data_IF_160212435421
#
_entry.id   IF_160212435421
#
_cell.length_a   1.000
_cell.length_b   1.000
_cell.length_c   1.000
_cell.angle_alpha   90.00
_cell.angle_beta   90.00
_cell.angle_gamma   90.00
#
_symmetry.space_group_name_H-M   'P 1'
#
loop_
_entity.id
_entity.type
_entity.pdbx_description
1 polymer ?
#
# COMPACT_ATOMS: atom_id res chain seq x y z
N UNK A 1 4.25 -17.22 29.77
CA UNK A 1 3.08 -17.90 30.56
C UNK A 1 2.51 -19.16 30.79
N UNK A 2 3.08 -19.97 30.48
CA UNK A 2 2.90 -21.66 30.82
C UNK A 2 1.10 -22.15 30.29
N UNK A 3 0.80 -21.15 29.18
CA UNK A 3 -0.12 -21.11 28.81
C UNK A 3 0.00 -22.63 27.51
N UNK A 4 -1.23 -23.91 27.77
CA UNK A 4 -0.81 -24.83 26.57
C UNK A 4 -1.25 -24.13 24.82
N UNK A 5 -0.47 -24.75 24.06
CA UNK A 5 -0.42 -23.85 22.77
C UNK A 5 -1.58 -23.90 21.95
N UNK A 6 -2.57 -24.98 22.62
CA UNK A 6 -4.03 -24.32 21.78
C UNK A 6 -4.66 -23.43 22.47
N UNK A 7 -4.10 -22.53 23.36
CA UNK A 7 -4.89 -21.43 23.83
C UNK A 7 -4.30 -20.23 22.90
N UNK A 8 -3.66 -20.44 22.58
CA UNK A 8 -3.27 -19.19 21.21
C UNK A 8 -3.68 -18.88 20.14
N UNK A 9 -3.95 -20.49 19.77
CA UNK A 9 -5.38 -20.69 18.18
C UNK A 9 -6.98 -19.99 18.83
N UNK A 10 -7.00 -20.25 20.36
CA UNK A 10 -8.43 -19.51 20.60
C UNK A 10 -8.30 -18.18 20.27
N UNK A 11 -7.06 -17.95 21.35
CA UNK A 11 -7.26 -16.42 20.90
C UNK A 11 -6.75 -15.40 19.75
N UNK A 12 -6.21 -16.26 18.89
CA UNK A 12 -6.43 -15.86 17.37
C UNK A 12 -7.85 -15.77 17.01
N UNK A 13 -8.31 -16.88 17.08
CA UNK A 13 -9.85 -16.89 17.03
C UNK A 13 -10.50 -15.73 16.87
N UNK A 14 -10.51 -15.69 18.36
CA UNK A 14 -11.64 -14.10 19.44
C UNK A 14 -10.62 -13.19 18.25
N UNK A 15 -9.61 -13.01 17.89
CA UNK A 15 -9.28 -11.55 17.75
C UNK A 15 -9.13 -11.50 16.61
N UNK A 16 -9.20 -12.65 15.17
CA UNK A 16 -9.12 -12.33 13.84
C UNK A 16 -10.69 -12.91 13.35
N UNK A 17 -11.29 -13.60 14.29
CA UNK A 17 -12.26 -14.37 13.38
C UNK A 17 -13.63 -13.88 14.23
N UNK A 18 -13.60 -13.24 15.60
CA UNK A 18 -14.72 -12.75 16.37
C UNK A 18 -14.80 -11.14 16.10
N UNK A 19 -13.10 -10.60 16.28
CA UNK A 19 -13.02 -9.36 15.99
C UNK A 19 -13.36 -8.70 17.37
N UNK A 20 -13.31 -9.19 18.21
CA UNK A 20 -12.85 -8.71 20.23
C UNK A 20 -12.60 -7.81 20.33
N UNK A 21 -13.06 -7.03 21.29
CA UNK A 21 -11.97 -5.44 21.23
C UNK A 21 -11.85 -5.88 23.25
N UNK A 22 -12.10 -7.12 23.75
CA UNK A 22 -11.77 -7.25 25.25
C UNK A 22 -11.59 -8.41 25.55
N UNK A 23 -10.35 -8.59 26.15
CA UNK A 23 -9.81 -10.02 26.18
C UNK A 23 -11.16 -11.06 27.48
N UNK A 24 -11.61 -10.16 28.34
CA UNK A 24 -13.03 -11.05 28.88
C UNK A 24 -14.05 -11.35 28.25
N UNK A 25 -14.07 -11.02 26.51
CA UNK A 25 -14.91 -11.52 25.72
C UNK A 25 -14.49 -13.09 25.36
N UNK A 26 -13.78 -13.31 25.99
CA UNK A 26 -12.76 -14.92 25.48
C UNK A 26 -13.10 -15.36 25.99
N UNK A 27 -14.74 -15.83 26.20
CA UNK A 27 -15.46 -17.25 26.74
C UNK A 27 -14.66 -18.57 27.66
N UNK A 28 -13.79 -19.34 26.36
CA UNK A 28 -13.25 -20.42 26.37
C UNK A 28 -11.97 -20.36 26.84
N UNK A 29 -11.54 -19.34 27.34
CA UNK A 29 -10.43 -19.23 28.07
C UNK A 29 -10.60 -19.09 29.46
N UNK A 30 -10.11 -19.89 30.29
CA UNK A 30 -10.14 -19.69 31.77
C UNK A 30 -10.35 -18.53 32.28
N UNK A 31 -10.92 -17.93 33.47
CA UNK A 31 -10.98 -16.49 33.99
C UNK A 31 -9.21 -16.58 34.80
N UNK A 32 -9.00 -17.68 34.95
CA UNK A 32 -7.05 -17.33 35.64
C UNK A 32 -6.60 -16.80 34.37
N UNK A 33 -6.64 -17.53 32.72
CA UNK A 33 -5.90 -17.11 32.24
C UNK A 33 -6.13 -15.60 31.26
N UNK A 34 -7.78 -15.38 31.50
CA UNK A 34 -7.94 -13.87 31.28
C UNK A 34 -7.31 -12.92 31.85
N UNK A 35 -7.72 -12.95 33.45
CA UNK A 35 -6.80 -11.81 34.23
C UNK A 35 -5.32 -11.79 34.03
N UNK A 36 -4.56 -13.07 33.82
CA UNK A 36 -3.07 -12.94 33.88
C UNK A 36 -2.61 -12.20 32.43
N UNK A 37 -3.99 -12.57 31.47
CA UNK A 37 -3.59 -11.73 30.29
C UNK A 37 -3.78 -10.43 30.18
N UNK A 38 -4.61 -9.98 30.97
CA UNK A 38 -4.82 -8.14 30.90
C UNK A 38 -4.19 -8.08 32.06
N UNK A 39 -3.30 -8.22 32.81
CA UNK A 39 -2.30 -7.48 33.95
C UNK A 39 -1.14 -7.38 32.13
N UNK A 40 -0.83 -8.43 31.80
CA UNK A 40 0.24 -8.26 29.99
C UNK A 40 -0.06 -7.15 29.05
N UNK A 41 -1.40 -7.54 29.14
CA UNK A 41 -1.41 -6.96 27.54
C UNK A 41 -3.35 -6.92 27.05
N UNK A 42 -3.23 -5.99 25.92
CA UNK A 42 -4.67 -5.27 25.48
C UNK A 42 -4.65 -5.54 24.27
N UNK A 43 -5.72 -5.85 23.53
CA UNK A 43 -6.01 -5.79 22.19
C UNK A 43 -5.64 -4.92 21.33
N UNK A 44 -5.76 -3.65 22.06
CA UNK A 44 -4.86 -2.47 21.48
C UNK A 44 -5.51 -2.13 20.22
N UNK A 45 -6.90 -2.33 20.37
CA UNK A 45 -8.03 -1.51 18.96
C UNK A 45 -8.13 -0.29 19.72
N UNK A 46 -7.79 0.78 18.50
CA UNK A 46 -8.00 2.18 18.35
C UNK A 46 -8.64 2.59 17.68
N UNK A 47 -9.56 2.81 18.03
CA UNK A 47 -10.88 3.94 16.74
C UNK A 47 -10.41 5.10 15.88
N UNK A 48 -10.38 5.59 14.62
CA UNK A 48 -10.06 6.78 14.31
C UNK A 48 -10.40 7.60 15.23
N UNK A 49 -8.99 9.27 14.91
CA UNK A 49 -9.91 10.33 15.51
C UNK A 49 -10.54 11.13 14.69
N UNK A 50 -10.43 11.36 13.78
CA UNK A 50 -11.02 11.74 12.88
C UNK A 50 -11.64 11.15 11.20
N UNK A 51 -12.76 11.03 11.12
CA UNK A 51 -12.83 11.08 9.25
C UNK A 51 -13.01 11.96 8.65
N UNK A 52 -13.37 12.01 7.00
CA UNK A 52 -13.58 12.62 6.06
C UNK A 52 -14.20 12.31 4.96
N UNK A 53 -15.29 12.36 4.32
CA UNK A 53 -16.01 11.77 3.31
C UNK A 53 -16.23 12.17 2.08
N UNK A 54 -15.74 11.97 0.99
CA UNK A 54 -15.79 12.62 -0.36
C UNK A 54 -17.28 12.27 -0.83
N UNK A 55 -17.74 13.17 -2.00
CA UNK A 55 -18.21 12.91 -2.70
C UNK A 55 -18.82 11.63 -3.60
N UNK A 56 -17.77 10.28 -3.58
CA UNK A 56 -17.88 10.02 -4.48
C UNK A 56 -17.87 8.21 -3.47
N UNK A 57 -18.10 8.70 -2.15
CA UNK A 57 -18.17 7.61 -1.27
C UNK A 57 -16.77 7.11 -0.29
N UNK A 58 -15.45 7.51 -1.05
CA UNK A 58 -14.48 7.52 -0.27
C UNK A 58 -14.52 8.00 1.37
N UNK A 59 -13.77 7.80 2.36
CA UNK A 59 -13.74 7.81 3.55
C UNK A 59 -12.05 8.18 3.95
N UNK A 60 -11.77 9.05 4.20
CA UNK A 60 -10.35 9.51 4.85
C UNK A 60 -10.32 8.95 6.48
N UNK A 61 -9.85 8.02 6.97
CA UNK A 61 -9.85 7.98 8.40
C UNK A 61 -8.13 8.62 8.86
N UNK A 62 -8.52 9.33 10.47
CA UNK A 62 -6.87 9.47 10.92
C UNK A 62 -7.29 8.72 12.14
N UNK A 63 -5.93 8.26 12.11
CA UNK A 63 -5.83 7.57 13.20
C UNK A 63 -4.41 8.21 14.07
N UNK A 64 -5.00 7.82 15.45
CA UNK A 64 -3.72 8.54 16.33
C UNK A 64 -2.84 7.12 16.41
N UNK A 65 -1.28 7.22 16.30
CA UNK A 65 -0.56 6.16 16.61
C UNK A 65 -0.33 6.14 18.53
N UNK A 66 0.43 4.80 18.92
CA UNK A 66 0.70 4.96 19.96
C UNK A 66 1.86 6.33 20.68
N UNK A 67 2.57 6.37 20.31
CA UNK A 67 3.33 7.57 20.31
C UNK A 67 3.06 8.86 19.98
N UNK A 68 1.84 9.34 19.80
CA UNK A 68 1.37 10.60 19.59
C UNK A 68 1.27 10.86 17.95
N UNK A 69 1.80 10.12 17.25
CA UNK A 69 1.43 10.47 16.06
C UNK A 69 0.57 10.30 14.91
N UNK A 70 0.32 10.55 13.99
CA UNK A 70 -1.26 10.58 13.09
C UNK A 70 -0.57 9.96 12.29
N UNK A 71 -1.62 9.19 11.28
CA UNK A 71 -1.35 8.38 10.42
C UNK A 71 -2.59 8.16 9.36
N UNK A 72 -2.93 8.73 7.70
CA UNK A 72 -3.91 8.25 7.57
C UNK A 72 -4.29 7.02 6.80
N UNK A 73 -5.61 6.70 6.46
CA UNK A 73 -6.22 5.33 5.91
C UNK A 73 -7.05 5.83 5.04
N UNK A 74 -7.08 5.03 3.96
CA UNK A 74 -8.58 5.75 2.86
C UNK A 74 -9.05 4.27 2.42
N UNK A 75 -10.72 4.43 3.05
CA UNK A 75 -12.00 3.21 2.71
C UNK A 75 -12.26 3.86 1.20
N UNK A 76 -11.93 3.06 0.13
CA UNK A 76 -12.55 3.09 -1.25
C UNK A 76 -13.68 2.04 -1.59
N UNK A 77 -15.20 2.19 -1.58
CA UNK A 77 -15.94 1.59 -2.52
C UNK A 77 -16.50 1.55 -3.67
N UNK A 78 -16.04 0.98 -4.18
CA UNK A 78 -16.04 0.55 -6.00
C UNK A 78 -17.24 -0.93 -5.97
N UNK A 79 -18.92 -0.26 -5.90
CA UNK A 79 -19.81 -1.31 -6.67
C UNK A 79 -19.61 -2.74 -4.96
N UNK A 80 -19.51 -3.69 -5.58
CA UNK A 80 -19.39 -5.14 -4.89
C UNK A 80 -17.94 -5.33 -4.42
N UNK A 81 -16.94 -4.14 -4.74
CA UNK A 81 -15.96 -4.44 -4.42
C UNK A 81 -15.35 -2.84 -3.21
N UNK A 82 -14.53 -3.20 -2.40
CA UNK A 82 -13.78 -2.62 -1.21
C UNK A 82 -12.36 -2.56 -1.08
N UNK A 83 -12.22 -0.92 -1.03
CA UNK A 83 -10.68 -1.28 -0.95
C UNK A 83 -10.42 -0.74 0.11
N UNK A 84 -8.83 -0.95 1.17
CA UNK A 84 -8.30 -0.47 2.13
C UNK A 84 -7.36 0.29 1.72
N UNK A 85 -6.69 1.25 1.85
CA UNK A 85 -5.71 2.17 1.27
C UNK A 85 -4.59 2.26 3.07
N UNK A 86 -3.71 1.26 3.36
CA UNK A 86 -3.23 1.37 4.79
C UNK A 86 -2.01 2.03 4.64
N UNK A 87 -1.19 2.77 6.02
CA UNK A 87 -0.12 3.41 6.03
C UNK A 87 0.58 2.31 6.32
N UNK A 88 1.79 2.46 6.42
CA UNK A 88 3.06 1.45 6.82
C UNK A 88 4.02 2.47 7.72
N UNK A 89 4.02 3.92 7.58
CA UNK A 89 5.14 4.64 8.40
C UNK A 89 4.42 6.03 8.37
N UNK A 90 4.39 6.60 9.49
CA UNK A 90 4.18 8.17 10.16
C UNK A 90 5.05 8.81 9.35
N UNK A 91 4.64 9.44 7.38
CA UNK A 91 5.43 10.40 6.35
C UNK A 91 6.81 9.25 5.93
N UNK A 92 7.57 9.76 5.21
CA UNK A 92 7.86 8.55 4.30
C UNK A 92 9.31 9.28 3.60
N UNK A 93 10.79 8.25 3.89
CA UNK A 93 12.17 8.80 2.83
C UNK A 93 11.86 9.20 1.81
N UNK A 94 11.43 8.27 1.31
CA UNK A 94 11.92 8.66 0.14
C UNK A 94 11.93 9.88 -0.70
N UNK A 95 11.13 10.52 -0.02
CA UNK A 95 11.28 12.20 -0.64
C UNK A 95 10.72 12.43 -2.51
N UNK A 96 9.89 11.49 -2.69
CA UNK A 96 9.39 11.85 -4.32
C UNK A 96 8.70 13.62 -4.09
N UNK A 97 8.73 14.23 -5.47
CA UNK A 97 8.82 15.19 -5.62
C UNK A 97 7.05 15.66 -5.77
N UNK A 98 6.49 14.38 -5.81
CA UNK A 98 4.93 14.40 -6.33
C UNK A 98 4.18 13.86 -5.20
N UNK A 99 4.87 13.55 -4.08
CA UNK A 99 3.92 13.27 -2.87
C UNK A 99 4.29 14.04 -1.54
N UNK A 100 3.09 14.06 -1.09
CA UNK A 100 2.69 15.11 0.33
C UNK A 100 3.68 14.42 1.22
N UNK A 101 3.26 12.95 1.68
CA UNK A 101 4.16 12.34 1.94
C UNK A 101 5.21 12.24 2.25
N UNK A 102 5.76 12.23 1.43
CA UNK A 102 7.14 12.26 1.23
C UNK A 102 8.15 13.75 1.43
N UNK A 103 7.06 14.68 0.82
CA UNK A 103 7.73 15.87 1.30
C UNK A 103 7.47 16.68 3.27
N UNK A 104 7.19 15.86 3.71
CA UNK A 104 6.76 15.73 4.92
C UNK A 104 8.01 15.43 5.53
N UNK A 105 8.73 14.01 5.40
CA UNK A 105 10.00 13.67 5.72
C UNK A 105 9.24 12.16 6.17
N UNK A 106 10.38 11.78 6.89
CA UNK A 106 9.72 10.51 8.06
C UNK A 106 9.99 10.75 9.45
N UNK A 107 8.77 10.40 10.61
CA UNK A 107 9.10 10.62 11.92
C UNK A 107 8.91 8.87 12.21
N UNK A 108 8.52 7.83 11.93
CA UNK A 108 8.51 6.85 12.58
C UNK A 108 7.94 5.56 11.57
N UNK A 109 8.61 4.17 11.79
CA UNK A 109 7.82 2.73 10.98
C UNK A 109 6.71 2.64 11.93
N UNK A 110 5.56 2.28 11.70
CA UNK A 110 4.37 1.57 11.97
C UNK A 110 4.62 -0.09 12.54
N UNK A 111 4.26 -0.31 13.54
CA UNK A 111 4.49 -1.98 14.29
C UNK A 111 3.52 -2.30 13.49
N UNK A 112 3.26 -4.19 13.14
CA UNK A 112 1.84 -5.02 12.43
C UNK A 112 0.82 -4.27 13.17
N UNK A 113 0.89 -3.95 14.52
CA UNK A 113 -0.38 -3.98 15.20
C UNK A 113 -0.39 -2.75 14.81
N UNK A 114 0.04 -1.54 14.36
CA UNK A 114 -0.68 -0.14 14.12
C UNK A 114 -0.95 -0.06 12.88
N UNK A 115 -0.45 -1.12 11.87
CA UNK A 115 -1.20 -1.24 10.61
C UNK A 115 -1.97 -2.20 10.38
N UNK A 116 -2.37 -3.44 11.47
CA UNK A 116 -3.50 -3.85 11.66
C UNK A 116 -4.78 -3.12 11.93
N UNK A 117 -4.28 -2.40 12.93
CA UNK A 117 -5.74 -1.32 13.74
C UNK A 117 -6.27 -0.90 12.69
N UNK A 118 -5.90 -0.36 11.26
CA UNK A 118 -6.76 0.47 10.61
C UNK A 118 -7.34 -0.36 10.17
N UNK A 119 -7.08 -1.63 9.49
CA UNK A 119 -8.42 -2.97 9.11
C UNK A 119 -9.15 -2.70 10.38
N UNK A 120 -9.08 -3.58 11.54
CA UNK A 120 -9.52 -3.85 13.03
C UNK A 120 -10.61 -3.21 13.10
N UNK A 121 -10.34 -1.82 13.56
CA UNK A 121 -10.97 -0.35 13.90
C UNK A 121 -11.86 0.26 12.75
N UNK A 122 -11.81 -0.47 11.49
CA UNK A 122 -12.19 0.75 10.46
C UNK A 122 -13.37 0.41 10.58
N UNK A 123 -15.01 1.31 10.54
CA UNK A 123 -16.46 1.13 10.87
C UNK A 123 -16.59 0.75 9.53
N UNK A 124 -16.14 0.56 8.00
CA UNK A 124 -16.57 -0.54 6.89
C UNK A 124 -16.22 -1.76 7.29
N UNK A 125 -15.11 -2.32 8.08
CA UNK A 125 -13.99 -3.52 7.64
C UNK A 125 -15.21 -5.00 7.47
N UNK A 126 -16.23 -4.89 7.71
CA UNK A 126 -16.72 -6.00 7.09
C UNK A 126 -17.39 -6.23 5.82
N UNK A 127 -17.37 -5.09 5.18
CA UNK A 127 -17.33 -5.20 3.66
C UNK A 127 -16.05 -5.14 2.85
N UNK A 128 -15.09 -4.75 3.61
CA UNK A 128 -13.21 -5.02 3.13
C UNK A 128 -13.23 -6.20 1.71
N UNK A 129 -12.94 -5.69 0.62
CA UNK A 129 -12.54 -6.72 0.11
C UNK A 129 -11.16 -6.94 0.00
N UNK A 130 -10.22 -6.15 -0.58
CA UNK A 130 -9.46 -5.90 -0.86
C UNK A 130 -8.51 -5.06 0.04
N UNK A 131 -7.05 -5.11 0.64
CA UNK A 131 -6.01 -3.84 0.89
C UNK A 131 -4.96 -3.80 0.09
N UNK A 132 -4.66 -2.26 0.04
CA UNK A 132 -3.41 -1.37 -0.78
C UNK A 132 -2.32 -0.86 0.46
N UNK A 133 -1.34 -1.32 0.27
CA UNK A 133 0.09 -0.75 1.03
C UNK A 133 0.09 0.49 0.54
N UNK A 134 -0.67 1.80 -0.21
CA UNK A 134 0.03 3.01 -0.92
C UNK A 134 -0.64 3.89 0.17
N UNK A 135 -0.66 4.02 0.91
CA UNK A 135 -0.76 5.13 2.24
C UNK A 135 0.56 5.78 1.85
N UNK A 136 0.47 6.31 3.70
CA UNK A 136 1.75 7.17 3.84
C UNK A 136 3.30 5.51 4.17
N UNK A 137 4.09 6.33 3.51
CA UNK A 137 5.53 5.53 3.91
C UNK A 137 5.70 4.57 2.72
N UNK A 138 6.96 4.30 2.79
CA UNK A 138 7.69 2.82 2.16
C UNK A 138 7.45 1.71 2.75
N UNK A 139 6.80 0.67 1.92
CA UNK A 139 6.07 -0.48 2.59
C UNK A 139 7.52 -1.34 3.25
N UNK A 140 8.70 -1.50 2.06
CA UNK A 140 9.90 -2.44 2.24
C UNK A 140 11.21 -1.81 2.82
N UNK A 141 10.56 -0.32 3.31
CA UNK A 141 11.53 0.41 3.99
C UNK A 141 11.15 0.17 5.96
N UNK A 142 9.87 -0.38 5.64
CA UNK A 142 9.43 -0.81 6.90
C UNK A 142 9.04 -2.70 6.62
N UNK A 143 9.83 -3.85 6.11
CA UNK A 143 9.15 -4.77 5.68
C UNK A 143 9.06 -5.82 6.65
N UNK A 144 9.51 -5.75 7.35
CA UNK A 144 9.30 -6.84 8.60
C UNK A 144 7.84 -6.80 9.28
N UNK A 145 7.40 -5.35 9.43
CA UNK A 145 6.01 -5.19 10.04
C UNK A 145 5.11 -5.56 8.77
N UNK A 146 5.07 -5.17 7.62
CA UNK A 146 4.10 -5.42 6.39
C UNK A 146 4.36 -7.09 5.86
N UNK A 147 5.11 -8.20 6.36
CA UNK A 147 5.61 -9.21 5.86
C UNK A 147 4.47 -9.75 7.38
N UNK A 148 4.86 -9.11 8.47
CA UNK A 148 4.18 -9.72 9.56
C UNK A 148 2.38 -9.55 9.24
N UNK A 149 2.44 -8.31 9.05
CA UNK A 149 0.97 -7.98 9.11
C UNK A 149 0.25 -8.79 7.38
N UNK A 150 0.90 -9.25 6.57
CA UNK A 150 0.44 -9.64 5.13
C UNK A 150 0.14 -11.21 5.84
N UNK A 151 1.44 -11.64 6.49
CA UNK A 151 1.19 -13.42 6.96
C UNK A 151 -0.14 -13.44 8.14
N UNK A 152 -0.30 -12.79 9.00
CA UNK A 152 -1.40 -12.26 9.38
C UNK A 152 -2.88 -12.57 8.85
N UNK A 153 -2.63 -11.65 7.61
CA UNK A 153 -4.05 -11.62 7.22
C UNK A 153 -4.23 -12.70 6.11
N UNK A 154 -3.30 -13.65 5.64
CA UNK A 154 -3.53 -14.62 4.92
C UNK A 154 -3.47 -15.71 5.66
N UNK A 155 -3.31 -15.98 6.76
CA UNK A 155 -2.78 -17.41 7.77
C UNK A 155 -4.31 -17.39 8.08
N UNK A 156 -4.63 -18.96 7.99
CA UNK A 156 -5.77 -19.60 8.41
C UNK A 156 -6.14 -19.49 9.86
N UNK A 157 -4.95 -19.20 10.64
CA UNK A 157 -5.24 -19.06 12.32
C UNK A 157 -5.48 -17.29 12.34
N UNK A 158 -5.13 -16.36 11.25
CA UNK A 158 -5.48 -14.91 11.24
C UNK A 158 -6.98 -14.81 10.29
N UNK A 159 -6.66 -13.97 9.49
CA UNK A 159 -7.83 -13.27 8.93
C UNK A 159 -8.50 -14.65 7.41
N UNK A 160 -7.59 -15.16 6.85
CA UNK A 160 -7.97 -16.32 5.95
C UNK A 160 -7.84 -16.01 4.77
N UNK A 161 -7.60 -14.59 5.01
CA UNK A 161 -8.09 -14.05 3.31
C UNK A 161 -7.11 -14.49 1.73
N UNK A 162 -7.36 -14.50 0.89
CA UNK A 162 -6.41 -15.04 -0.22
C UNK A 162 -5.50 -13.64 -0.32
N UNK A 163 -4.08 -14.13 -0.69
CA UNK A 163 -2.81 -13.39 -1.06
C UNK A 163 -3.42 -11.94 -2.20
N UNK A 164 -4.69 -12.90 -2.69
CA UNK A 164 -4.79 -11.81 -4.17
C UNK A 164 -5.65 -10.73 -3.70
N UNK A 165 -5.51 -10.50 -2.54
CA UNK A 165 -7.29 -9.91 -1.77
C UNK A 165 -5.84 -8.28 -1.14
N UNK A 166 -4.52 -8.92 -1.29
CA UNK A 166 -3.51 -7.96 -1.42
C UNK A 166 -2.56 -7.17 -1.70
N UNK A 167 -2.52 -5.87 -2.17
CA UNK A 167 -1.12 -5.38 -3.02
C UNK A 167 -0.16 -4.82 -1.78
N UNK A 168 0.60 -4.85 -1.96
CA UNK A 168 2.04 -4.24 -1.65
C UNK A 168 2.55 -3.63 -2.28
N UNK A 169 2.58 -1.99 -2.89
CA UNK A 169 3.57 -1.12 -3.30
C UNK A 169 4.94 -1.20 -3.06
N UNK A 170 5.65 -0.64 -3.73
CA UNK A 170 6.92 -0.28 -3.27
C UNK A 170 7.48 0.76 -4.95
N UNK A 171 8.71 1.44 -3.89
CA UNK A 171 9.52 2.33 -5.31
C UNK A 171 10.71 1.17 -5.55
N UNK A 172 11.32 0.03 -5.17
CA UNK A 172 11.54 -1.32 -5.56
C UNK A 172 13.28 -0.94 -4.97
N UNK A 173 12.90 -1.13 -3.56
CA UNK A 173 13.89 -1.36 -2.63
C UNK A 173 14.86 -2.17 -2.73
N UNK A 174 16.11 -3.16 -3.20
CA UNK A 174 16.39 -4.14 -3.61
C UNK A 174 16.56 -5.28 -2.56
N UNK A 175 16.86 -5.31 -1.46
CA UNK A 175 16.47 -6.05 -0.15
C UNK A 175 15.21 -6.38 0.27
N UNK A 176 14.37 -5.10 0.15
CA UNK A 176 12.81 -5.53 0.51
C UNK A 176 12.21 -5.94 -0.49
N UNK A 177 12.50 -6.21 -1.66
CA UNK A 177 11.86 -6.74 -3.07
C UNK A 177 12.20 -8.10 -2.90
N UNK A 178 13.79 -8.44 -2.68
CA UNK A 178 13.99 -10.18 -2.83
C UNK A 178 13.17 -10.39 -1.83
N UNK A 179 13.38 -10.33 -0.61
CA UNK A 179 12.56 -10.79 0.38
C UNK A 179 11.20 -10.84 0.62
N UNK A 180 10.57 -9.77 -0.01
CA UNK A 180 8.93 -9.87 -0.16
C UNK A 180 9.00 -10.97 -1.50
N UNK A 181 9.25 -11.26 -2.13
CA UNK A 181 9.51 -12.19 -3.41
C UNK A 181 9.35 -13.65 -2.95
N UNK A 182 9.99 -13.64 -1.63
CA UNK A 182 10.36 -15.22 -1.10
C UNK A 182 9.56 -15.43 -0.05
N UNK A 183 8.87 -14.26 0.74
CA UNK A 183 7.91 -14.44 2.04
C UNK A 183 6.54 -14.59 2.05
N UNK A 184 6.17 -13.40 0.57
CA UNK A 184 4.69 -13.13 0.56
C UNK A 184 4.33 -13.85 -1.00
N UNK A 185 3.38 -13.89 -0.74
CA UNK A 185 2.48 -14.59 -2.10
C UNK A 185 1.49 -13.24 -2.30
N UNK A 186 1.35 -12.04 -1.73
CA UNK A 186 0.61 -11.54 -1.87
C UNK A 186 0.98 -10.33 -3.22
N UNK A 187 0.13 -9.93 -3.81
CA UNK A 187 0.26 -8.75 -5.13
C UNK A 187 1.58 -8.08 -4.81
N UNK A 188 2.40 -7.70 -5.99
CA UNK A 188 3.35 -6.35 -5.90
C UNK A 188 3.21 -5.57 -7.01
N UNK A 189 3.23 -4.03 -6.12
CA UNK A 189 3.32 -2.89 -6.92
C UNK A 189 4.15 -2.30 -7.19
N UNK A 190 4.80 -1.73 -8.48
CA UNK A 190 6.04 -1.30 -8.40
C UNK A 190 5.74 0.44 -8.80
N UNK A 191 6.48 1.39 -8.09
CA UNK A 191 6.36 2.91 -8.16
C UNK A 191 7.00 2.93 -9.11
N UNK A 192 6.75 3.26 -10.82
CA UNK A 192 7.62 3.33 -11.85
C UNK A 192 7.95 4.69 -12.23
N UNK A 193 6.52 5.54 -12.47
CA UNK A 193 6.84 6.77 -12.62
C UNK A 193 7.65 7.67 -13.70
N UNK A 194 8.64 6.74 -14.18
CA UNK A 194 9.46 7.29 -15.79
C UNK A 194 10.32 6.26 -15.71
N UNK A 195 10.13 5.77 -17.52
CA UNK A 195 11.11 4.28 -17.51
C UNK A 195 12.52 4.84 -18.33
N UNK A 196 13.34 6.14 -17.98
CA UNK A 196 14.62 6.84 -18.08
C UNK A 196 15.04 6.79 -16.37
N UNK A 197 16.24 6.42 -16.20
CA UNK A 197 16.73 6.09 -14.67
C UNK A 197 17.41 8.13 -14.40
N UNK A 198 18.07 8.94 -15.34
CA UNK A 198 18.09 9.60 -15.32
C UNK A 198 17.11 10.87 -14.74
N UNK A 199 16.14 10.54 -15.17
CA UNK A 199 14.73 11.57 -15.45
C UNK A 199 13.89 11.17 -13.89
N UNK A 200 13.94 9.76 -13.88
CA UNK A 200 13.38 8.94 -12.64
C UNK A 200 14.04 9.37 -11.76
N UNK A 201 15.46 9.91 -11.29
CA UNK A 201 16.49 10.50 -10.12
C UNK A 201 15.75 11.89 -10.19
N UNK A 202 15.21 12.66 -11.17
CA UNK A 202 15.09 14.08 -10.47
C UNK A 202 13.31 13.80 -9.99
N UNK A 203 12.29 13.13 -9.83
CA UNK A 203 11.10 12.67 -8.91
C UNK A 203 11.20 11.94 -8.86
N UNK A 204 12.20 11.02 -8.13
CA UNK A 204 12.00 9.75 -7.31
C UNK A 204 13.57 9.68 -7.04
N UNK A 205 14.13 10.34 -5.74
CA UNK A 205 15.45 9.96 -5.17
C UNK A 205 15.80 8.84 -5.16
N UNK A 206 15.27 7.96 -4.78
CA UNK A 206 14.97 6.55 -4.52
C UNK A 206 15.71 5.77 -5.46
N UNK A 207 15.63 6.15 -7.02
CA UNK A 207 16.45 5.71 -8.21
C UNK A 207 17.93 5.77 -8.12
N UNK A 208 18.97 6.49 -6.97
CA UNK A 208 20.08 6.63 -6.91
C UNK A 208 20.69 5.51 -6.08
N UNK A 209 19.43 5.05 -5.40
CA UNK A 209 19.92 3.84 -4.40
C UNK A 209 19.67 2.28 -5.30
N UNK A 210 18.91 2.56 -6.23
CA UNK A 210 18.25 1.09 -6.59
C UNK A 210 17.69 1.93 -8.17
N UNK A 211 17.96 1.24 -9.16
CA UNK A 211 18.12 1.90 -9.98
C UNK A 211 16.17 0.91 -11.23
N UNK A 212 15.61 1.28 -11.40
CA UNK A 212 14.34 0.34 -12.27
C UNK A 212 14.68 -0.03 -13.13
N UNK A 213 15.90 -0.29 -13.91
CA UNK A 213 16.43 -1.55 -14.85
C UNK A 213 16.80 -2.67 -13.71
N UNK A 214 17.64 -2.14 -12.77
CA UNK A 214 17.69 -3.46 -12.37
C UNK A 214 16.56 -4.05 -11.26
N UNK A 215 15.66 -3.27 -11.02
CA UNK A 215 14.53 -3.50 -10.52
C UNK A 215 13.43 -4.71 -11.29
N UNK A 216 13.42 -4.03 -12.50
CA UNK A 216 12.77 -4.81 -13.77
C UNK A 216 14.07 -6.49 -13.99
N UNK A 217 15.00 -5.77 -14.15
CA UNK A 217 15.98 -7.15 -14.51
C UNK A 217 16.14 -8.18 -13.05
N UNK A 218 15.67 -7.43 -11.66
CA UNK A 218 15.70 -9.02 -10.99
C UNK A 218 13.95 -9.18 -11.08
N UNK A 219 13.02 -8.79 -11.63
CA UNK A 219 12.01 -9.14 -11.49
C UNK A 219 11.56 -10.26 -12.79
N UNK A 220 12.75 -10.10 -13.50
CA UNK A 220 12.64 -10.84 -14.71
C UNK A 220 13.36 -11.99 -14.49
N UNK A 221 14.09 -12.37 -13.21
CA UNK A 221 14.60 -13.78 -12.75
C UNK A 221 13.50 -14.52 -11.85
N UNK A 222 11.81 -13.76 -11.87
CA UNK A 222 11.24 -15.13 -11.00
C UNK A 222 10.44 -15.34 -12.37
N UNK A 223 10.17 -16.44 -12.42
CA UNK A 223 9.78 -17.12 -14.02
C UNK A 223 8.00 -16.92 -13.50
N UNK A 224 7.31 -16.49 -12.47
CA UNK A 224 5.90 -16.03 -12.10
C UNK A 224 5.73 -14.86 -12.96
N UNK A 225 6.84 -14.14 -13.44
CA UNK A 225 6.51 -12.71 -13.80
C UNK A 225 6.71 -12.81 -14.67
N UNK A 226 7.09 -13.92 -15.60
CA UNK A 226 7.63 -13.73 -17.40
C UNK A 226 6.44 -14.37 -18.31
N UNK A 227 6.20 -13.70 -19.66
CA UNK A 227 5.29 -14.19 -20.24
C UNK A 227 5.23 -15.61 -20.62
N UNK A 228 4.23 -15.87 -20.89
CA UNK A 228 4.34 -17.41 -21.27
C UNK A 228 5.09 -17.60 -22.60
N UNK A 229 6.25 -18.31 -22.86
CA UNK A 229 6.45 -18.57 -24.11
C UNK A 229 5.67 -19.88 -24.44
N UNK A 230 5.87 -19.94 -26.12
CA UNK A 230 4.90 -21.17 -26.75
C UNK A 230 5.32 -22.64 -26.67
N UNK A 231 6.48 -22.99 -25.76
CA UNK A 231 7.57 -23.60 -25.13
C UNK A 231 7.07 -24.09 -23.56
N UNK A 232 6.58 -23.14 -23.46
CA UNK A 232 6.43 -22.83 -21.83
C UNK A 232 4.94 -24.13 -21.35
N UNK A 233 5.24 -24.90 -20.71
CA UNK A 233 3.51 -25.43 -20.48
C UNK A 233 3.12 -24.56 -19.80
N UNK A 234 1.71 -24.84 -19.75
CA UNK A 234 0.86 -23.61 -19.47
C UNK A 234 0.26 -24.01 -17.43
N UNK A 235 1.15 -24.62 -16.52
CA UNK A 235 0.75 -25.16 -15.78
C UNK A 235 1.80 -24.15 -14.52
N UNK A 236 2.59 -23.04 -15.21
CA UNK A 236 3.03 -22.12 -14.09
C UNK A 236 1.60 -21.08 -13.33
N UNK A 237 1.46 -21.06 -12.45
CA UNK A 237 -0.19 -20.66 -11.98
C UNK A 237 0.23 -18.92 -11.92
N UNK A 238 -0.23 -18.18 -12.82
CA UNK A 238 -0.37 -16.66 -12.40
C UNK A 238 -0.67 -16.45 -11.17
N UNK A 239 -0.55 -17.05 -10.29
CA UNK A 239 -1.33 -16.48 -8.53
C UNK A 239 -0.97 -15.33 -8.25
N UNK A 240 0.14 -14.74 -8.57
CA UNK A 240 0.69 -13.10 -8.37
C UNK A 240 0.75 -12.36 -9.39
N UNK A 241 0.51 -11.43 -9.10
CA UNK A 241 0.17 -10.09 -9.91
C UNK A 241 1.03 -8.91 -9.99
N UNK A 242 1.55 -8.75 -11.35
CA UNK A 242 2.47 -7.73 -11.24
C UNK A 242 2.14 -6.43 -11.72
N UNK A 243 2.35 -5.69 -10.48
CA UNK A 243 1.74 -3.78 -11.83
C UNK A 243 2.88 -3.12 -11.36
N UNK A 244 2.84 -2.03 -12.34
CA UNK A 244 3.14 -0.51 -12.26
C UNK A 244 2.92 0.49 -12.27
N UNK A 245 2.89 1.09 -11.37
CA UNK A 245 1.82 2.31 -11.53
C UNK A 245 3.05 3.39 -11.52
N UNK A 246 2.28 4.88 -12.54
CA UNK A 246 2.82 5.70 -13.44
C UNK A 246 2.33 7.00 -13.25
N UNK A 247 2.23 7.75 -13.25
CA UNK A 247 1.79 9.06 -12.87
C UNK A 247 2.20 9.37 -13.96
N UNK A 248 1.51 9.78 -14.97
CA UNK A 248 1.26 11.09 -16.06
C UNK A 248 1.92 12.53 -15.68
N UNK A 249 2.66 13.26 -16.02
CA UNK A 249 3.21 14.69 -16.19
C UNK A 249 2.93 15.14 -17.37
N UNK A 250 2.56 16.23 -17.22
CA UNK A 250 2.68 17.12 -18.57
C UNK A 250 4.02 17.19 -19.09
N UNK A 251 4.91 17.04 -20.07
CA UNK A 251 6.09 17.73 -20.91
C UNK A 251 7.00 16.88 -19.52
N UNK A 252 6.81 15.81 -19.06
CA UNK A 252 8.20 14.76 -18.29
C UNK A 252 8.04 13.29 -19.10
N UNK A 253 6.83 12.52 -18.54
CA UNK A 253 6.95 11.44 -19.01
C UNK A 253 5.64 10.82 -19.95
N UNK A 254 5.21 12.09 -20.98
CA UNK A 254 3.78 11.72 -21.38
C UNK A 254 3.94 11.29 -23.37
N UNK A 255 5.28 11.62 -23.30
CA UNK A 255 4.96 11.32 -24.80
C UNK A 255 5.64 9.98 -25.21
N UNK A 256 5.56 10.12 -26.69
CA UNK A 256 5.61 8.78 -27.26
C UNK A 256 7.13 8.10 -27.28
N UNK A 257 8.42 8.70 -27.05
CA UNK A 257 9.54 8.36 -26.85
C UNK A 257 9.29 7.71 -25.36
N UNK A 258 8.70 8.39 -24.20
CA UNK A 258 8.40 7.80 -22.75
C UNK A 258 7.47 6.38 -23.07
N UNK A 259 6.60 6.04 -23.78
CA UNK A 259 6.18 5.21 -23.94
C UNK A 259 7.11 3.97 -24.96
N UNK A 260 7.27 4.19 -25.73
CA UNK A 260 8.52 3.10 -26.17
C UNK A 260 9.89 2.98 -25.27
N UNK A 261 10.11 3.72 -24.34
CA UNK A 261 11.06 2.93 -23.63
C UNK A 261 10.80 2.51 -22.42
N UNK A 262 8.95 2.77 -21.94
CA UNK A 262 8.46 1.59 -21.03
C UNK A 262 8.58 0.69 -21.58
N UNK A 263 7.77 0.30 -23.18
CA UNK A 263 7.52 -1.19 -23.66
C UNK A 263 8.35 -1.80 -23.56
N UNK A 264 10.10 -0.83 -24.38
CA UNK A 264 11.06 -1.59 -23.97
C UNK A 264 11.87 -2.15 -22.96
N UNK A 265 11.54 -1.28 -21.31
CA UNK A 265 11.74 -1.84 -20.78
C UNK A 265 11.29 -2.65 -19.91
N UNK A 266 10.01 -3.03 -19.96
CA UNK A 266 8.98 -3.93 -19.44
C UNK A 266 8.91 -5.72 -20.26
N UNK A 267 9.70 -5.37 -21.79
CA UNK A 267 9.65 -6.44 -22.81
C UNK A 267 9.85 -7.89 -21.61
N UNK A 268 8.75 -8.66 -21.99
CA UNK A 268 8.99 -9.99 -21.42
C UNK A 268 8.00 -10.72 -20.01
N UNK A 269 8.05 -9.40 -19.75
CA UNK A 269 7.16 -9.08 -18.14
C UNK A 269 5.98 -9.77 -18.34
N UNK A 270 5.34 -10.54 -17.62
CA UNK A 270 3.91 -10.30 -17.35
C UNK A 270 3.32 -9.64 -16.55
N UNK A 271 3.03 -8.28 -17.03
CA UNK A 271 2.47 -7.25 -15.81
C UNK A 271 1.80 -6.49 -16.74
N UNK A 272 1.40 -5.61 -15.99
CA UNK A 272 0.07 -4.18 -16.19
C UNK A 272 0.39 -2.95 -15.63
N UNK A 273 0.24 -1.92 -16.57
CA UNK A 273 0.61 -0.53 -16.11
C UNK A 273 -0.54 -0.08 -15.44
N UNK A 274 -0.51 0.97 -14.39
CA UNK A 274 -1.93 2.09 -13.98
C UNK A 274 -1.37 2.64 -14.12
N UNK A 275 -1.95 3.95 -15.10
CA UNK A 275 -1.54 5.09 -15.04
C UNK A 275 -2.39 5.57 -14.23
N UNK A 276 -2.04 6.64 -13.58
CA UNK A 276 -2.40 7.42 -12.17
C UNK A 276 -2.55 8.88 -12.75
N UNK A 277 -3.45 9.65 -12.32
CA UNK A 277 -3.62 10.90 -12.85
C UNK A 277 -3.04 12.25 -11.43
N UNK A 278 -2.18 13.04 -12.29
CA UNK A 278 -1.23 13.50 -11.03
C UNK A 278 -2.48 14.42 -10.13
N UNK A 279 -2.43 15.18 -9.25
CA UNK A 279 -3.37 15.95 -8.66
C UNK A 279 -2.34 16.87 -8.27
N UNK A 280 -2.74 18.35 -8.75
CA UNK A 280 -1.77 19.64 -8.00
C UNK A 280 -1.71 19.56 -6.69
N UNK A 281 -0.31 19.77 -6.13
CA UNK A 281 0.40 19.71 -4.77
C UNK A 281 0.35 21.20 -4.67
N UNK A 282 0.86 21.38 -3.49
CA UNK A 282 1.77 23.43 -3.39
C UNK A 282 3.02 23.17 -3.69
N UNK A 283 3.13 24.05 -3.90
CA UNK A 283 5.13 23.99 -4.06
C UNK A 283 5.74 23.30 -5.09
N UNK A 284 5.40 22.90 -6.35
CA UNK A 284 5.59 21.71 -7.52
C UNK A 284 5.39 22.47 -8.56
N UNK A 285 6.53 22.61 -9.35
CA UNK A 285 6.18 22.74 -10.61
C UNK A 285 4.99 21.58 -11.74
N UNK A 286 5.20 20.39 -10.94
CA UNK A 286 4.80 19.60 -11.74
C UNK A 286 3.06 19.37 -11.90
N UNK A 287 3.06 19.09 -13.46
CA UNK A 287 1.45 19.47 -13.89
C UNK A 287 0.73 17.67 -14.30
N UNK A 288 -0.68 17.50 -14.33
CA UNK A 288 -0.97 16.23 -14.82
C UNK A 288 -1.27 16.75 -16.39
N UNK A 289 -1.43 15.70 -17.20
CA UNK A 289 -2.14 15.60 -18.37
C UNK A 289 -3.46 16.06 -18.61
N UNK A 290 -4.00 16.40 -19.79
CA UNK A 290 -5.69 16.06 -19.80
C UNK A 290 -6.01 15.06 -19.84
N UNK A 291 -7.56 14.49 -20.18
CA UNK A 291 -7.91 12.62 -20.15
C UNK A 291 -7.66 12.76 -21.39
N UNK A 292 -7.53 13.72 -22.42
CA UNK A 292 -7.25 12.62 -24.45
C UNK A 292 -6.06 12.57 -24.46
N UNK A 293 -4.94 13.00 -23.65
CA UNK A 293 -3.46 13.00 -23.46
C UNK A 293 -3.64 11.30 -22.68
N UNK A 294 -4.07 11.29 -21.78
CA UNK A 294 -4.16 10.24 -20.60
C UNK A 294 -4.41 9.20 -21.36
N UNK A 295 -5.76 9.12 -21.75
CA UNK A 295 -6.41 8.34 -22.66
C UNK A 295 -5.73 7.71 -23.84
N UNK A 296 -4.95 8.64 -24.99
CA UNK A 296 -4.04 8.23 -26.11
C UNK A 296 -2.86 7.78 -25.32
N UNK A 297 -1.92 8.13 -24.47
CA UNK A 297 -1.17 6.99 -24.01
C UNK A 297 -1.39 5.84 -23.56
N UNK A 298 -2.30 5.55 -23.08
CA UNK A 298 -3.36 4.52 -22.21
C UNK A 298 -3.05 3.41 -23.74
N UNK A 299 -3.74 3.94 -24.41
CA UNK A 299 -4.20 3.03 -25.81
C UNK A 299 -3.54 2.89 -26.18
N UNK A 300 -1.64 3.98 -26.96
CA UNK A 300 -0.19 3.92 -27.15
C UNK A 300 0.05 2.41 -26.70
N UNK A 301 0.11 2.49 -25.22
CA UNK A 301 1.19 1.76 -24.76
C UNK A 301 0.32 0.12 -24.90
N UNK A 302 -0.85 -0.08 -24.41
CA UNK A 302 -2.36 -1.05 -25.03
C UNK A 302 -1.63 -1.79 -26.66
N UNK A 303 -1.49 -0.92 -27.56
CA UNK A 303 -1.31 -1.54 -29.01
C UNK A 303 -0.34 -1.89 -29.03
N UNK A 304 0.96 -1.65 -28.32
CA UNK A 304 2.08 -2.12 -28.28
C UNK A 304 2.23 -3.44 -27.26
N UNK A 305 1.41 -4.18 -26.61
CA UNK A 305 1.17 -5.24 -26.12
C UNK A 305 1.62 -5.00 -24.26
N UNK A 306 1.41 -3.86 -24.02
CA UNK A 306 1.69 -3.36 -22.53
C UNK A 306 0.29 -3.03 -21.97
N UNK A 307 -0.07 -3.89 -21.51
CA UNK A 307 -1.93 -4.53 -20.69
C UNK A 307 -1.84 -3.19 -19.97
N UNK A 308 -2.54 -1.42 -20.15
CA UNK A 308 -2.61 -0.63 -19.63
C UNK A 308 -3.53 -0.24 -18.82
N UNK A 309 -3.96 0.31 -17.88
CA UNK A 309 -5.04 0.79 -17.34
C UNK A 309 -4.84 2.41 -16.57
N UNK A 310 -6.20 3.28 -16.84
CA UNK A 310 -6.12 4.41 -16.27
C UNK A 310 -6.81 4.38 -14.73
N UNK A 311 -6.19 4.67 -13.93
CA UNK A 311 -6.78 4.35 -12.31
C UNK A 311 -7.88 5.30 -12.45
N UNK A 312 -9.43 5.32 -11.59
CA UNK A 312 -9.81 6.12 -11.54
C UNK A 312 -9.70 7.30 -9.95
N UNK A 313 -9.50 8.61 -10.17
CA UNK A 313 -9.17 9.30 -8.78
C UNK A 313 -10.24 9.16 -7.96
N UNK A 314 -10.05 8.56 -6.89
CA UNK A 314 -11.06 8.98 -5.50
C UNK A 314 -11.14 9.57 -4.31
N UNK A 315 -11.80 10.43 -3.89
CA UNK A 315 -11.20 10.81 -2.48
C UNK A 315 -10.87 12.25 -3.24
N UNK A 316 -10.82 13.44 -4.17
CA UNK A 316 -10.02 14.06 -4.51
C UNK A 316 -10.25 15.16 -4.09
N UNK A 317 -11.73 15.63 -3.77
CA UNK A 317 -12.36 16.26 -2.89
C UNK A 317 -11.87 16.46 -1.00
N UNK A 318 -11.28 15.47 -0.85
CA UNK A 318 -10.82 15.49 0.74
C UNK A 318 -9.34 14.77 0.40
N UNK A 319 -8.45 15.18 -0.44
CA UNK A 319 -7.37 14.93 -0.62
C UNK A 319 -6.70 13.46 0.02
N UNK A 320 -7.62 12.92 -0.39
CA UNK A 320 -8.02 11.25 -0.35
C UNK A 320 -7.08 10.36 -1.51
N UNK A 321 -7.00 11.29 -2.82
CA UNK A 321 -5.96 10.36 -3.80
C UNK A 321 -4.43 9.80 -3.71
N UNK A 322 -3.81 9.00 -4.39
CA UNK A 322 -2.64 8.43 -4.54
C UNK A 322 -1.62 9.71 -4.23
N UNK A 323 -0.88 9.68 -3.58
CA UNK A 323 0.07 10.73 -3.48
C UNK A 323 -0.33 12.26 -2.32
N UNK A 324 -1.30 12.34 -2.46
CA UNK A 324 -1.93 13.69 -1.70
C UNK A 324 -2.27 13.35 0.11
N UNK A 325 -2.15 11.89 0.36
CA UNK A 325 -2.54 12.13 1.87
C UNK A 325 -1.07 12.47 2.57
N UNK A 326 -1.58 14.10 3.59
CA UNK A 326 -0.60 14.26 4.64
C UNK A 326 -1.15 14.42 6.08
N UNK A 327 0.33 14.78 6.83
CA UNK A 327 -0.59 14.75 7.92
C UNK A 327 -0.78 16.57 8.46
N UNK A 328 -1.38 17.34 7.51
CA UNK A 328 -1.41 18.64 8.09
C UNK A 328 -2.18 18.84 8.65
N UNK A 329 -3.53 18.26 9.23
CA UNK A 329 -3.82 18.44 10.08
C UNK A 329 -3.17 17.72 11.89
N UNK A 330 -1.58 17.47 11.92
CA UNK A 330 -0.72 16.73 12.89
C UNK A 330 -0.44 18.12 13.33
N UNK A 331 -0.31 19.16 12.46
CA UNK A 331 0.60 19.91 12.80
C UNK A 331 -0.41 21.13 13.34
N UNK A 332 -1.51 21.28 13.38
CA UNK A 332 -2.92 22.00 13.95
C UNK A 332 -3.17 21.72 15.13
N UNK A 333 -3.11 20.47 15.05
CA UNK A 333 -3.56 19.58 16.61
C UNK A 333 -2.07 19.68 17.55
N UNK A 334 -0.78 19.41 16.46
CA UNK A 334 -0.03 19.72 17.69
C UNK A 334 0.46 21.47 18.36
N UNK A 335 -0.22 21.79 17.51
CA UNK A 335 -0.14 23.75 17.48
C UNK A 335 -1.04 24.24 19.08
N UNK A 336 -1.98 23.21 18.80
CA UNK A 336 -3.34 23.36 19.73
C UNK A 336 -3.36 22.38 20.94
N UNK A 337 -2.29 21.98 21.08
CA UNK A 337 -2.33 20.91 22.32
C UNK A 337 -0.55 21.33 23.13
N UNK A 338 0.57 22.24 22.38
CA UNK A 338 1.36 22.70 23.48
C UNK A 338 0.62 23.80 24.29
N UNK A 339 1.47 23.59 25.24
CA UNK A 339 0.81 24.67 26.63
C UNK A 339 1.72 25.97 26.40
N UNK A 340 0.85 26.71 27.02
CA UNK A 340 1.08 28.25 26.94
C UNK A 340 2.74 28.69 27.58
#
# INVERSE_FOLDING_TARGET
MGLKPYVGKQMADWIYNKHVTDIDAMKNLSKDARTRLKEKYTIGCTTPVDEQRSVDGTVKYLYATRKGDFIETVYIPDGDRATLCVSSQVGCKMGCAFCMTGRQGYAASLTATDILNQIYSLPERDTLTNVVFMGQGEPFDNLDNVLRTTQILTAEWGWGWSPKRITVSSVGLAKGLTRFLQESSCHLAISLHHPIPSERAKIMPAERAFSIVDVVNLLKQYDCFRKPSATTSSNVSHQRRLSFEYIVFAGINDTKHHADALIKLLQGLDCRINLIRFHDIPDTPLKGVSADEMIAFRDYLTSHGLFTTIRASRGQDIFAACGLLSTAKQEAMKQQQAPE
#
